data_IF_450648550232
#
_entry.id   IF_450648550232
#
_cell.length_a   1.000
_cell.length_b   1.000
_cell.length_c   1.000
_cell.angle_alpha   90.00
_cell.angle_beta   90.00
_cell.angle_gamma   90.00
#
_symmetry.space_group_name_H-M   'P 1'
#
loop_
_entity.id
_entity.type
_entity.pdbx_description
1 polymer ?
#
# COMPACT_ATOMS: atom_id res chain seq x y z
N UNK A 1 4.41 -42.65 4.10
CA UNK A 1 4.83 -43.08 2.82
C UNK A 1 5.16 -42.27 1.75
N UNK A 2 3.87 -42.27 1.01
CA UNK A 2 3.58 -42.56 -0.62
C UNK A 2 3.76 -40.25 -0.53
N UNK A 3 3.19 -40.08 -0.21
CA UNK A 3 3.61 -38.57 -0.03
C UNK A 3 4.86 -37.59 -0.58
N UNK A 4 5.56 -37.85 0.55
CA UNK A 4 6.69 -37.74 0.38
C UNK A 4 7.86 -38.06 -1.08
N UNK A 5 7.54 -39.55 -1.86
CA UNK A 5 7.74 -39.40 -2.68
C UNK A 5 7.30 -38.88 -3.92
N UNK A 6 5.89 -38.48 -3.79
CA UNK A 6 5.32 -37.71 -4.68
C UNK A 6 5.76 -36.52 -5.09
N UNK A 7 6.00 -35.49 -3.99
CA UNK A 7 6.24 -34.41 -3.84
C UNK A 7 8.17 -34.04 -4.34
N UNK A 8 8.86 -35.06 -4.40
CA UNK A 8 9.90 -35.19 -4.80
C UNK A 8 10.20 -35.12 -6.29
N UNK A 9 9.23 -36.15 -7.10
CA UNK A 9 9.04 -36.26 -8.53
C UNK A 9 8.15 -35.16 -9.17
N UNK A 10 7.19 -34.53 -8.42
CA UNK A 10 6.70 -33.10 -8.81
C UNK A 10 8.24 -31.98 -8.95
N UNK A 11 8.68 -32.02 -7.90
CA UNK A 11 9.46 -30.98 -7.99
C UNK A 11 10.50 -31.24 -9.00
N UNK A 12 11.46 -32.47 -9.07
CA UNK A 12 11.91 -33.18 -10.42
C UNK A 12 11.77 -32.90 -11.99
N UNK A 13 10.44 -32.74 -12.15
CA UNK A 13 9.42 -32.27 -13.31
C UNK A 13 9.62 -31.37 -13.93
N UNK A 14 9.18 -30.48 -12.66
CA UNK A 14 9.10 -29.17 -12.95
C UNK A 14 10.96 -28.58 -12.84
N UNK A 15 11.94 -28.91 -12.26
CA UNK A 15 13.13 -28.69 -12.41
C UNK A 15 13.81 -29.03 -13.76
N UNK A 16 13.49 -29.83 -14.54
CA UNK A 16 13.30 -30.63 -15.77
C UNK A 16 12.80 -29.63 -16.62
N UNK A 17 11.42 -29.17 -16.29
CA UNK A 17 10.89 -28.17 -17.06
C UNK A 17 11.47 -27.05 -17.65
N UNK A 18 11.68 -26.06 -15.98
CA UNK A 18 12.63 -25.05 -16.82
C UNK A 18 13.78 -24.93 -17.10
N UNK A 19 14.63 -26.27 -16.67
CA UNK A 19 16.04 -26.35 -17.33
C UNK A 19 16.00 -26.08 -18.94
N UNK A 20 14.99 -26.76 -19.06
CA UNK A 20 14.93 -27.23 -20.56
C UNK A 20 14.06 -26.17 -21.42
N UNK A 21 13.73 -24.74 -20.52
CA UNK A 21 12.90 -23.15 -21.31
C UNK A 21 13.85 -22.36 -20.97
N UNK A 22 14.31 -22.35 -20.00
CA UNK A 22 15.48 -21.42 -19.37
C UNK A 22 16.57 -20.56 -20.53
N UNK A 23 17.16 -21.26 -21.32
CA UNK A 23 18.14 -21.04 -22.63
C UNK A 23 17.25 -20.37 -23.52
N UNK A 24 15.60 -20.73 -23.99
CA UNK A 24 14.71 -20.60 -24.64
C UNK A 24 14.31 -18.99 -24.45
N UNK A 25 14.27 -19.00 -23.37
CA UNK A 25 13.68 -17.50 -22.55
C UNK A 25 14.69 -16.58 -22.85
N UNK A 26 16.25 -17.04 -22.13
CA UNK A 26 17.22 -16.31 -22.58
C UNK A 26 16.97 -15.87 -23.86
N UNK A 27 17.06 -16.77 -25.03
CA UNK A 27 17.08 -16.44 -26.16
C UNK A 27 16.22 -15.65 -27.32
N UNK A 28 14.84 -15.87 -26.65
CA UNK A 28 13.53 -15.02 -27.02
C UNK A 28 13.82 -13.41 -27.05
N UNK A 29 14.61 -13.37 -25.46
CA UNK A 29 14.56 -11.97 -24.87
C UNK A 29 15.70 -11.40 -25.67
N UNK A 30 16.67 -12.05 -26.44
CA UNK A 30 18.04 -11.12 -27.12
C UNK A 30 17.04 -11.07 -28.63
N UNK A 31 16.76 -11.70 -28.79
CA UNK A 31 16.10 -11.53 -30.03
C UNK A 31 14.84 -10.26 -30.28
N UNK A 32 14.57 -9.99 -29.19
CA UNK A 32 12.87 -9.22 -28.76
C UNK A 32 12.09 -9.69 -29.24
N UNK A 33 11.65 -10.98 -28.88
CA UNK A 33 10.65 -11.74 -29.13
C UNK A 33 9.76 -11.72 -28.06
N UNK A 34 8.88 -10.94 -27.29
CA UNK A 34 8.25 -10.42 -26.38
C UNK A 34 6.91 -11.71 -26.68
N UNK A 35 5.71 -12.14 -27.03
CA UNK A 35 5.23 -12.67 -26.95
C UNK A 35 5.37 -13.88 -26.80
N UNK A 36 6.34 -14.52 -27.80
CA UNK A 36 6.44 -15.99 -27.35
C UNK A 36 7.38 -16.05 -26.34
N UNK A 37 8.01 -14.88 -25.42
CA UNK A 37 8.52 -15.14 -24.30
C UNK A 37 7.92 -15.44 -23.36
N UNK A 38 6.65 -14.42 -23.40
CA UNK A 38 5.41 -14.88 -22.60
C UNK A 38 4.70 -16.40 -22.55
N UNK A 39 4.63 -16.76 -23.52
CA UNK A 39 3.64 -18.06 -23.63
C UNK A 39 4.80 -19.19 -23.01
N UNK A 40 5.57 -19.21 -23.45
CA UNK A 40 7.01 -19.71 -22.85
C UNK A 40 7.13 -19.91 -20.99
N UNK A 41 6.81 -18.59 -20.70
CA UNK A 41 6.95 -18.63 -19.10
C UNK A 41 5.86 -18.66 -18.56
N UNK A 42 4.47 -18.82 -19.73
CA UNK A 42 3.21 -19.06 -18.59
C UNK A 42 2.94 -20.68 -18.50
N UNK A 43 4.34 -21.46 -19.24
CA UNK A 43 4.44 -22.89 -19.34
C UNK A 43 4.95 -23.03 -18.03
N UNK A 44 6.22 -22.51 -17.29
CA UNK A 44 6.92 -22.87 -16.44
C UNK A 44 6.19 -21.87 -14.65
N UNK A 45 5.53 -21.13 -15.18
CA UNK A 45 4.47 -20.58 -14.18
C UNK A 45 3.19 -20.90 -13.34
N UNK A 46 2.47 -21.94 -13.89
CA UNK A 46 1.33 -22.64 -13.95
C UNK A 46 1.37 -22.71 -11.80
N UNK A 47 2.22 -22.82 -11.21
CA UNK A 47 2.64 -23.05 -9.82
C UNK A 47 2.76 -21.83 -8.70
N UNK A 48 3.15 -21.29 -9.72
CA UNK A 48 3.75 -19.42 -8.70
C UNK A 48 2.32 -18.71 -9.48
N UNK A 49 1.77 -19.08 -10.63
CA UNK A 49 0.29 -18.21 -10.29
C UNK A 49 -0.99 -18.81 -9.32
N UNK A 50 -1.05 -20.31 -9.19
CA UNK A 50 -1.36 -20.55 -8.04
C UNK A 50 -0.98 -20.36 -6.44
N UNK A 51 0.02 -20.12 -6.33
CA UNK A 51 0.54 -19.47 -5.07
C UNK A 51 0.13 -18.42 -5.23
N UNK A 52 0.34 -17.29 -6.08
CA UNK A 52 -0.41 -15.71 -6.02
C UNK A 52 -1.98 -15.95 -5.77
N UNK A 53 -2.46 -16.73 -6.59
CA UNK A 53 -4.02 -16.67 -5.94
C UNK A 53 -4.11 -17.35 -4.37
N UNK A 54 -3.95 -18.02 -4.51
CA UNK A 54 -4.01 -18.38 -2.65
C UNK A 54 -3.23 -17.02 -1.47
N UNK A 55 -1.92 -17.12 -2.24
CA UNK A 55 -1.75 -15.93 -1.22
C UNK A 55 -2.48 -14.41 -1.13
N UNK A 56 -2.86 -14.05 -1.81
CA UNK A 56 -4.05 -12.91 -2.37
C UNK A 56 -5.09 -13.58 -1.16
N UNK A 57 -5.90 -14.81 -1.82
CA UNK A 57 -7.52 -14.89 -1.46
C UNK A 57 -7.33 -15.00 0.82
N UNK A 58 -6.38 -15.61 0.78
CA UNK A 58 -5.51 -15.43 2.15
C UNK A 58 -5.91 -14.44 3.31
N UNK A 59 -5.21 -13.23 2.17
CA UNK A 59 -4.73 -12.07 2.75
C UNK A 59 -6.40 -10.91 3.17
N UNK A 60 -7.34 -11.55 1.39
CA UNK A 60 -8.74 -10.81 1.67
C UNK A 60 -9.59 -11.90 2.97
N UNK A 61 -9.09 -12.99 3.17
CA UNK A 61 -9.89 -13.72 4.15
C UNK A 61 -9.52 -13.23 5.16
N UNK A 62 -8.61 -12.61 5.57
CA UNK A 62 -8.17 -12.00 7.08
C UNK A 62 -8.58 -11.39 7.54
N UNK A 63 -8.31 -9.93 6.24
CA UNK A 63 -8.06 -8.71 6.78
C UNK A 63 -9.74 -8.45 6.39
N UNK A 64 -10.45 -8.24 5.77
CA UNK A 64 -12.00 -8.56 5.26
C UNK A 64 -11.26 -7.20 3.94
N UNK A 65 -10.63 -7.56 3.55
CA UNK A 65 -10.36 -6.90 1.85
C UNK A 65 -11.79 -7.01 1.13
N UNK A 66 -12.16 -5.79 0.68
CA UNK A 66 -12.82 -6.28 -0.90
C UNK A 66 -12.66 -7.23 -1.68
N UNK A 67 -13.62 -8.09 -2.21
CA UNK A 67 -12.79 -9.14 -2.95
C UNK A 67 -12.18 -9.35 -4.40
N UNK A 68 -12.05 -7.83 -5.04
CA UNK A 68 -12.37 -7.55 -6.02
C UNK A 68 -10.72 -6.25 -5.83
N UNK A 69 -10.35 -5.84 -4.66
CA UNK A 69 -9.46 -5.30 -4.00
C UNK A 69 -8.25 -5.12 -4.60
N UNK A 70 -7.39 -6.99 -4.98
CA UNK A 70 -6.59 -7.69 -5.83
C UNK A 70 -6.76 -7.95 -6.61
N UNK A 71 -5.93 -7.84 -7.62
CA UNK A 71 -6.10 -8.91 -9.14
C UNK A 71 -4.91 -9.87 -9.14
N UNK A 72 -5.01 -10.67 -8.97
CA UNK A 72 -3.82 -12.08 -9.78
C UNK A 72 -3.11 -11.51 -10.35
N UNK A 73 -4.05 -11.24 -11.82
CA UNK A 73 -3.33 -11.47 -13.03
C UNK A 73 -2.45 -10.30 -12.65
N UNK A 74 -2.66 -8.68 -11.71
CA UNK A 74 -1.73 -7.65 -11.77
C UNK A 74 -0.06 -8.03 -11.37
N UNK A 75 -0.26 -8.91 -10.18
CA UNK A 75 1.01 -9.29 -10.20
C UNK A 75 1.43 -10.74 -10.96
N UNK A 76 0.97 -11.54 -11.69
CA UNK A 76 1.87 -12.54 -12.60
C UNK A 76 2.04 -10.99 -14.17
N UNK A 77 1.63 -10.13 -14.06
CA UNK A 77 2.15 -9.43 -15.13
C UNK A 77 3.24 -8.98 -14.88
N UNK A 78 3.05 -7.69 -13.57
CA UNK A 78 4.53 -7.54 -13.07
C UNK A 78 5.39 -8.52 -12.91
N UNK A 79 5.25 -9.81 -12.26
CA UNK A 79 6.67 -11.02 -12.22
C UNK A 79 6.70 -11.06 -13.75
N UNK A 80 5.99 -10.92 -14.57
CA UNK A 80 6.43 -11.17 -15.95
C UNK A 80 7.13 -10.13 -16.47
N UNK A 81 7.22 -9.39 -16.49
CA UNK A 81 8.07 -7.84 -16.68
C UNK A 81 8.74 -7.56 -15.86
N UNK A 82 9.32 -8.03 -14.78
CA UNK A 82 10.17 -8.48 -13.98
C UNK A 82 11.34 -9.56 -14.26
N UNK A 83 10.76 -10.47 -14.88
CA UNK A 83 11.55 -11.97 -15.27
C UNK A 83 11.72 -11.55 -16.49
N UNK A 84 11.05 -10.57 -17.89
CA UNK A 84 11.67 -10.34 -18.87
C UNK A 84 12.99 -9.37 -18.41
N UNK A 85 13.21 -8.46 -17.95
CA UNK A 85 14.20 -7.89 -17.48
C UNK A 85 15.41 -8.62 -17.01
N UNK A 86 15.02 -9.75 -15.92
CA UNK A 86 16.01 -10.29 -15.46
C UNK A 86 16.57 -11.67 -15.97
N UNK A 87 15.92 -12.08 -16.37
CA UNK A 87 16.31 -13.16 -17.10
C UNK A 87 17.51 -13.87 -17.62
N UNK A 88 18.49 -12.96 -18.17
CA UNK A 88 19.98 -13.13 -18.54
C UNK A 88 20.74 -13.41 -17.49
N UNK A 89 20.57 -12.79 -16.37
CA UNK A 89 20.95 -13.27 -14.71
C UNK A 89 21.01 -14.50 -14.40
N UNK A 90 20.08 -15.24 -15.07
CA UNK A 90 20.10 -16.81 -14.50
C UNK A 90 20.84 -17.92 -15.72
N UNK A 91 21.97 -18.18 -14.90
CA UNK A 91 21.97 -19.81 -15.67
C UNK A 91 21.99 -20.86 -15.18
N UNK A 92 21.02 -21.33 -13.83
CA UNK A 92 20.77 -21.70 -13.38
C UNK A 92 19.46 -21.86 -12.80
N UNK A 93 18.51 -23.28 -13.27
CA UNK A 93 16.94 -23.45 -12.91
C UNK A 93 17.15 -23.28 -11.33
N UNK A 94 17.60 -23.58 -10.42
CA UNK A 94 17.08 -23.49 -9.22
C UNK A 94 17.38 -22.07 -8.69
N UNK A 95 18.53 -21.12 -9.37
CA UNK A 95 18.53 -19.98 -8.99
C UNK A 95 17.25 -19.26 -9.21
N UNK A 96 16.48 -19.60 -10.68
CA UNK A 96 15.59 -18.71 -11.28
C UNK A 96 14.49 -19.48 -10.67
N UNK A 97 14.06 -20.48 -9.98
CA UNK A 97 13.21 -21.00 -9.46
C UNK A 97 13.02 -20.21 -8.16
N UNK A 98 13.89 -20.02 -7.08
CA UNK A 98 13.91 -19.36 -5.96
C UNK A 98 13.52 -18.30 -6.37
N UNK A 99 14.50 -17.61 -7.21
CA UNK A 99 13.87 -16.21 -7.61
C UNK A 99 12.53 -15.79 -8.05
N UNK A 100 12.08 -16.23 -8.81
CA UNK A 100 10.56 -16.38 -8.81
C UNK A 100 9.67 -16.16 -7.87
N UNK A 101 9.67 -17.18 -7.08
CA UNK A 101 9.00 -16.96 -5.83
C UNK A 101 9.40 -15.92 -4.75
N UNK A 102 10.68 -15.68 -4.89
CA UNK A 102 11.43 -14.29 -3.64
C UNK A 102 10.60 -12.73 -4.79
N UNK A 103 10.59 -12.80 -5.66
CA UNK A 103 10.38 -11.31 -6.03
C UNK A 103 8.65 -11.63 -6.27
N UNK A 104 7.98 -12.63 -6.33
CA UNK A 104 6.60 -12.94 -6.04
C UNK A 104 6.31 -12.60 -4.59
N UNK A 105 7.14 -13.10 -3.63
CA UNK A 105 6.75 -12.28 -2.32
C UNK A 105 7.00 -11.28 -2.13
N UNK A 106 8.27 -10.61 -2.19
CA UNK A 106 8.85 -9.52 -2.69
C UNK A 106 7.14 -8.33 -2.86
N UNK A 107 6.66 -8.87 -4.53
CA UNK A 107 5.50 -8.27 -4.91
C UNK A 107 4.70 -8.16 -4.10
N UNK A 108 4.48 -9.01 -3.39
CA UNK A 108 2.66 -9.49 -2.38
C UNK A 108 3.23 -8.75 -1.21
N UNK A 109 4.14 -8.73 -0.47
CA UNK A 109 4.00 -8.22 0.46
C UNK A 109 4.48 -6.69 0.64
N UNK A 110 5.06 -5.95 -0.47
CA UNK A 110 5.03 -4.61 -1.00
C UNK A 110 3.67 -3.82 -0.69
N UNK A 111 2.70 -5.05 -1.56
CA UNK A 111 1.13 -4.66 -1.65
C UNK A 111 0.13 -5.07 -0.14
N UNK A 112 0.29 -6.12 0.37
CA UNK A 112 0.20 -6.46 1.25
C UNK A 112 0.38 -5.58 3.15
N UNK A 113 1.36 -5.51 2.89
CA UNK A 113 1.83 -5.13 4.30
C UNK A 113 2.04 -3.68 4.51
N UNK A 114 1.52 -2.78 3.26
CA UNK A 114 1.04 -1.49 3.47
C UNK A 114 -0.45 -1.79 4.25
N UNK A 115 -1.38 -2.47 3.05
CA UNK A 115 -2.45 -2.75 3.49
C UNK A 115 -3.22 -3.05 4.61
N UNK A 116 -2.07 -4.40 5.26
CA UNK A 116 -2.68 -4.92 6.53
C UNK A 116 -2.24 -3.86 7.37
N UNK A 117 -0.91 -2.88 7.48
CA UNK A 117 -0.40 -1.89 8.66
C UNK A 117 -2.02 -0.94 8.55
N UNK A 118 -2.42 -0.67 6.93
CA UNK A 118 -3.43 0.35 7.01
C UNK A 118 -4.98 -0.26 7.72
N UNK A 119 -5.52 -1.49 7.88
CA UNK A 119 -6.54 -2.18 8.64
C UNK A 119 -6.21 -2.27 10.02
N UNK A 120 -5.38 -2.62 10.65
CA UNK A 120 -4.69 -2.65 11.66
C UNK A 120 -4.90 -1.28 12.36
N UNK A 121 -4.36 0.01 11.82
CA UNK A 121 -4.30 1.20 12.08
C UNK A 121 -5.41 2.18 12.22
N UNK A 122 -5.83 1.45 11.40
CA UNK A 122 -7.84 2.11 11.08
C UNK A 122 -8.54 1.67 12.21
N UNK A 123 -8.15 0.20 12.57
CA UNK A 123 -8.98 -0.07 13.88
C UNK A 123 -8.81 0.79 15.00
N UNK A 124 -7.35 0.78 15.02
CA UNK A 124 -6.40 1.17 16.24
C UNK A 124 -6.64 3.00 16.59
N UNK A 125 -6.76 3.99 15.36
CA UNK A 125 -7.11 5.34 15.46
C UNK A 125 -8.41 5.74 16.03
N UNK A 126 -9.30 5.09 15.38
CA UNK A 126 -10.97 4.71 15.45
C UNK A 126 -11.01 4.79 17.05
N UNK A 127 -10.55 3.90 18.07
CA UNK A 127 -10.51 3.63 18.88
C UNK A 127 -9.87 4.03 20.34
N UNK A 128 -8.43 5.07 20.16
CA UNK A 128 -8.45 5.93 20.99
C UNK A 128 -9.10 7.02 21.73
N UNK A 129 -9.04 7.26 22.90
CA UNK A 129 -9.84 7.77 24.18
C UNK A 129 -8.60 9.29 24.15
N UNK A 130 -9.44 10.38 24.18
CA UNK A 130 -8.83 11.64 24.26
C UNK A 130 -7.32 11.68 24.96
N UNK A 131 -7.46 11.35 26.38
CA UNK A 131 -5.76 10.94 26.62
C UNK A 131 -4.96 10.52 26.38
N UNK A 132 -5.24 9.01 25.47
CA UNK A 132 -4.24 8.69 24.53
C UNK A 132 -4.24 9.28 23.51
N UNK A 133 -4.83 10.29 23.03
CA UNK A 133 -4.47 11.00 22.18
C UNK A 133 -3.43 12.31 22.71
N UNK A 134 -4.23 12.85 23.72
CA UNK A 134 -3.02 14.13 24.18
C UNK A 134 -1.79 13.38 24.67
N UNK A 135 -1.67 11.68 24.94
CA UNK A 135 -0.49 11.38 25.27
C UNK A 135 0.54 11.55 24.12
N UNK A 136 0.11 10.70 22.98
CA UNK A 136 0.85 11.16 21.49
C UNK A 136 1.01 11.93 20.93
N UNK A 137 0.28 13.56 21.23
CA UNK A 137 0.31 14.68 20.93
C UNK A 137 1.99 14.86 22.04
N UNK A 138 2.08 14.89 22.82
CA UNK A 138 2.98 15.26 23.74
C UNK A 138 4.66 14.64 23.47
N UNK A 139 4.74 13.80 22.19
CA UNK A 139 5.31 13.13 21.28
C UNK A 139 5.80 14.26 20.39
N UNK A 140 5.39 15.09 19.79
CA UNK A 140 6.07 15.95 19.08
C UNK A 140 6.26 17.19 19.50
N UNK A 141 6.27 17.92 19.02
CA UNK A 141 6.89 19.82 18.86
C UNK A 141 6.10 20.27 17.99
N UNK A 142 6.25 21.44 17.96
CA UNK A 142 5.95 22.81 17.18
C UNK A 142 7.03 23.36 16.23
N UNK A 143 7.24 23.00 15.28
CA UNK A 143 8.24 23.93 14.39
C UNK A 143 8.16 25.13 14.55
N UNK A 144 9.44 26.15 13.91
CA UNK A 144 9.60 27.74 13.92
C UNK A 144 8.08 28.33 12.89
N UNK A 145 7.75 26.70 11.77
CA UNK A 145 6.57 27.71 10.98
C UNK A 145 5.15 26.93 11.18
N UNK A 146 4.94 26.27 12.25
CA UNK A 146 3.65 25.81 12.89
C UNK A 146 3.73 24.67 12.44
N UNK A 147 4.59 23.73 11.56
CA UNK A 147 4.52 22.17 11.46
C UNK A 147 4.43 21.30 12.88
N UNK A 148 4.04 20.48 12.48
CA UNK A 148 3.75 19.08 14.33
C UNK A 148 5.26 18.36 13.58
N UNK A 149 6.47 18.66 14.35
CA UNK A 149 7.48 17.23 14.50
C UNK A 149 7.89 16.51 15.59
N UNK A 150 8.09 15.34 15.24
CA UNK A 150 8.49 14.27 16.52
C UNK A 150 10.07 14.99 17.50
N UNK A 151 9.70 14.91 18.45
CA UNK A 151 10.76 15.74 19.62
C UNK A 151 12.20 14.74 18.47
N UNK A 152 12.21 13.44 18.30
CA UNK A 152 13.10 12.85 18.00
C UNK A 152 13.78 12.98 16.91
N UNK A 153 13.08 13.57 15.80
CA UNK A 153 13.63 13.97 14.54
C UNK A 153 13.36 15.80 14.64
N UNK A 154 13.97 16.74 15.60
CA UNK A 154 14.25 17.99 15.13
C UNK A 154 15.71 17.86 14.90
N UNK A 155 16.53 16.66 14.72
CA UNK A 155 17.68 16.84 13.91
C UNK A 155 17.57 17.09 12.34
N UNK A 156 16.41 16.39 12.00
CA UNK A 156 16.36 16.25 10.01
C UNK A 156 15.51 17.67 9.64
N UNK A 157 15.85 17.67 8.58
CA UNK A 157 15.56 19.49 8.26
C UNK A 157 14.37 19.50 7.11
N UNK A 158 13.73 18.33 6.77
CA UNK A 158 13.06 18.33 5.48
C UNK A 158 11.57 18.09 6.34
N UNK A 159 10.61 19.01 6.70
CA UNK A 159 9.80 19.49 7.00
C UNK A 159 8.57 20.65 5.96
N UNK A 160 8.18 20.02 5.50
CA UNK A 160 6.64 21.13 4.87
C UNK A 160 5.36 21.59 4.68
N UNK A 161 5.97 23.10 5.16
CA UNK A 161 4.62 23.87 5.81
C UNK A 161 3.23 23.49 5.04
N UNK A 162 2.22 22.61 5.32
CA UNK A 162 0.99 21.85 5.29
C UNK A 162 0.02 23.12 6.15
N UNK A 163 -0.86 23.56 5.58
CA UNK A 163 -1.89 24.78 5.62
C UNK A 163 -3.12 23.40 5.80
N UNK A 164 -3.47 22.74 6.46
CA UNK A 164 -4.54 21.90 6.95
C UNK A 164 -5.86 22.79 7.16
N UNK A 165 -7.02 22.74 6.92
CA UNK A 165 -8.16 23.25 7.14
C UNK A 165 -9.79 21.71 7.27
N UNK A 166 -10.26 22.33 7.84
CA UNK A 166 -11.33 21.42 8.32
C UNK A 166 -12.13 20.85 6.87
N UNK A 167 -12.25 22.05 5.91
CA UNK A 167 -13.13 21.77 4.61
C UNK A 167 -12.24 20.79 4.06
N UNK A 168 -11.11 20.71 4.01
CA UNK A 168 -10.15 19.37 3.51
C UNK A 168 -10.50 17.94 4.05
N UNK A 169 -11.34 18.07 4.97
CA UNK A 169 -11.74 16.93 5.70
C UNK A 169 -13.44 16.42 5.84
N UNK A 170 -13.99 17.39 5.99
CA UNK A 170 -15.61 17.40 5.99
C UNK A 170 -16.31 18.09 4.35
N UNK A 171 -16.86 17.78 3.75
CA UNK A 171 -17.58 18.08 2.35
C UNK A 171 -18.64 17.80 2.00
N UNK A 172 -19.55 17.07 3.41
CA UNK A 172 -20.82 16.96 3.05
C UNK A 172 -22.11 17.85 4.34
N UNK A 173 -22.80 18.48 4.27
CA UNK A 173 -23.78 19.38 4.98
C UNK A 173 -24.65 18.79 6.35
N UNK A 174 -24.30 17.15 6.22
CA UNK A 174 -24.54 16.26 7.28
C UNK A 174 -24.22 16.42 9.15
N UNK A 175 -22.56 17.86 9.07
CA UNK A 175 -21.90 17.55 9.79
C UNK A 175 -21.84 19.04 10.26
N UNK A 176 -22.40 19.83 9.68
CA UNK A 176 -22.53 20.96 10.29
C UNK A 176 -22.94 22.08 11.39
N UNK A 177 -23.56 21.40 12.48
CA UNK A 177 -23.69 21.63 13.29
C UNK A 177 -22.15 21.04 14.86
N UNK A 178 -21.44 20.22 14.04
CA UNK A 178 -20.57 19.96 14.24
C UNK A 178 -19.23 20.65 14.04
N UNK A 179 -19.19 20.65 12.43
CA UNK A 179 -18.12 21.57 12.32
C UNK A 179 -18.47 23.04 13.30
N UNK A 180 -19.61 23.66 13.26
CA UNK A 180 -19.72 24.55 14.18
C UNK A 180 -19.28 24.10 15.83
N UNK A 181 -19.26 23.37 16.18
CA UNK A 181 -18.43 22.88 17.78
C UNK A 181 -17.02 23.17 17.52
N UNK A 182 -16.85 22.34 16.44
CA UNK A 182 -14.89 22.11 16.12
C UNK A 182 -14.15 23.58 16.42
N UNK A 183 -15.07 24.38 15.27
CA UNK A 183 -14.76 25.72 14.85
C UNK A 183 -14.67 26.90 16.24
N UNK A 184 -15.56 26.31 17.30
CA UNK A 184 -15.65 27.13 18.06
C UNK A 184 -14.94 26.44 19.69
N UNK A 185 -14.12 25.45 19.28
CA UNK A 185 -13.62 25.03 20.45
C UNK A 185 -11.99 24.66 19.66
N UNK A 186 -11.86 24.84 19.10
CA UNK A 186 -10.62 24.96 18.26
C UNK A 186 -10.52 25.75 17.24
N UNK A 187 -8.82 26.55 17.63
CA UNK A 187 -8.46 27.41 16.53
C UNK A 187 -7.37 26.68 15.57
N UNK A 188 -7.57 27.33 14.24
CA UNK A 188 -6.80 26.71 13.31
C UNK A 188 -5.20 25.91 13.45
N UNK A 189 -4.45 26.33 14.42
CA UNK A 189 -2.94 25.74 14.60
C UNK A 189 -3.68 23.98 15.60
N UNK A 190 -4.43 24.22 15.95
CA UNK A 190 -5.27 23.00 17.02
C UNK A 190 -5.89 21.96 15.81
N UNK A 191 -6.55 22.48 14.81
CA UNK A 191 -7.04 21.54 13.52
C UNK A 191 -6.08 21.24 12.91
N UNK A 192 -4.72 22.16 12.58
CA UNK A 192 -3.68 21.30 11.86
C UNK A 192 -2.44 20.58 12.41
N UNK A 193 -2.49 21.06 13.41
CA UNK A 193 -1.45 19.98 14.41
C UNK A 193 -2.39 18.78 14.32
N UNK A 194 -4.16 18.35 14.80
CA UNK A 194 -4.12 17.44 14.85
C UNK A 194 -4.40 16.61 13.64
N UNK A 195 -4.49 17.27 12.18
CA UNK A 195 -4.03 16.79 11.08
C UNK A 195 -3.40 15.72 10.61
N UNK A 196 -2.29 16.74 11.08
CA UNK A 196 -0.55 16.71 10.85
C UNK A 196 -0.82 15.33 11.45
N UNK A 197 -0.55 15.10 12.88
CA UNK A 197 -0.90 14.32 13.85
C UNK A 197 -1.51 12.27 13.11
N UNK A 198 -2.69 12.74 12.76
CA UNK A 198 -3.69 11.82 12.35
C UNK A 198 -2.97 11.09 10.81
N UNK A 199 -2.31 12.42 10.17
CA UNK A 199 -1.56 12.02 9.25
C UNK A 199 -0.40 11.14 9.13
N UNK A 200 0.54 11.65 9.79
CA UNK A 200 1.79 10.86 10.46
C UNK A 200 1.35 9.41 10.72
N UNK A 201 0.48 8.98 11.30
CA UNK A 201 0.30 8.02 11.37
C UNK A 201 -0.17 7.02 10.71
N UNK A 202 -0.83 7.55 9.59
CA UNK A 202 -1.64 6.73 8.73
C UNK A 202 -0.55 5.96 8.08
N UNK A 203 -1.15 5.12 7.20
CA UNK A 203 -0.90 4.66 5.63
C UNK A 203 -0.06 5.84 5.31
N UNK A 204 1.43 5.23 4.37
CA UNK A 204 1.98 5.88 3.36
C UNK A 204 1.39 6.60 2.06
N UNK A 205 0.74 5.54 1.51
CA UNK A 205 -0.33 5.62 0.68
C UNK A 205 -1.53 6.58 0.94
N UNK A 206 -2.32 6.29 1.80
CA UNK A 206 -3.21 7.41 1.99
C UNK A 206 -2.65 8.92 2.10
N UNK A 207 -1.83 9.28 3.52
CA UNK A 207 -1.32 10.69 3.45
C UNK A 207 -0.44 10.56 2.21
N UNK A 208 -0.12 10.22 1.40
CA UNK A 208 0.11 10.39 -0.22
C UNK A 208 -0.68 11.54 -0.95
N UNK A 209 -1.63 10.38 -1.17
CA UNK A 209 -2.90 10.65 -1.86
C UNK A 209 -3.69 12.11 -1.32
N UNK A 210 -4.07 12.01 0.04
CA UNK A 210 -4.54 13.39 0.62
C UNK A 210 -3.41 14.51 0.41
N UNK A 211 -2.01 14.28 0.96
CA UNK A 211 -1.42 15.65 0.44
C UNK A 211 -1.37 16.16 -0.78
N UNK A 212 -1.27 15.51 -2.20
CA UNK A 212 -1.39 15.21 -3.05
C UNK A 212 -2.69 15.81 -3.93
N UNK A 213 -3.94 15.89 -2.86
CA UNK A 213 -5.04 16.56 -3.48
C UNK A 213 -5.15 17.86 -2.76
N UNK A 214 -4.78 18.02 -1.53
CA UNK A 214 -5.36 19.20 -0.29
C UNK A 214 -4.31 20.54 -0.91
N UNK A 215 -2.39 19.85 -0.59
CA UNK A 215 -1.69 20.28 -0.67
C UNK A 215 -1.25 21.39 -2.24
N UNK A 216 -1.52 20.13 -3.08
CA UNK A 216 -1.00 20.05 -4.14
C UNK A 216 -1.50 20.63 -5.34
N UNK A 217 -3.35 20.22 -4.60
CA UNK A 217 -4.34 20.77 -5.88
C UNK A 217 -4.65 19.93 -6.89
N UNK A 218 -4.07 18.35 -7.14
CA UNK A 218 -4.20 17.56 -8.09
C UNK A 218 -5.13 16.89 -8.16
N UNK A 219 -6.16 16.78 -9.61
CA UNK A 219 -7.12 15.80 -9.84
C UNK A 219 -6.72 14.33 -9.23
N UNK A 220 -8.01 13.54 -8.91
CA UNK A 220 -7.93 11.63 -8.65
C UNK A 220 -6.78 11.17 -10.12
N UNK A 221 -7.11 11.79 -11.19
CA UNK A 221 -6.45 11.35 -12.21
C UNK A 221 -4.95 11.37 -12.18
N UNK A 222 -4.87 13.14 -12.15
CA UNK A 222 -3.51 12.79 -11.96
C UNK A 222 -2.84 12.63 -10.80
N UNK A 223 -3.28 12.25 -9.74
CA UNK A 223 -2.87 11.38 -9.05
C UNK A 223 -2.42 9.99 -9.02
N UNK A 224 -3.83 9.36 -9.77
CA UNK A 224 -3.64 8.31 -10.28
C UNK A 224 -2.13 7.19 -11.00
N UNK A 225 -1.80 8.82 -12.26
CA UNK A 225 -1.33 8.48 -13.41
C UNK A 225 0.44 8.92 -12.36
N UNK A 226 0.80 9.58 -11.13
CA UNK A 226 1.84 10.06 -10.55
C UNK A 226 1.78 8.89 -9.36
N UNK A 227 1.18 7.89 -8.91
CA UNK A 227 1.40 7.13 -8.43
C UNK A 227 1.30 5.80 -8.85
N UNK A 228 1.20 5.47 -10.04
CA UNK A 228 0.65 4.24 -11.00
C UNK A 228 0.07 3.27 -10.33
N UNK A 229 -1.25 4.14 -9.88
CA UNK A 229 -2.78 3.13 -9.68
C UNK A 229 -3.71 3.49 -10.09
N UNK A 230 -4.99 2.83 -10.05
CA UNK A 230 -6.07 2.67 -10.91
C UNK A 230 -7.00 4.27 -9.65
N UNK A 231 -7.63 4.92 -11.05
CA UNK A 231 -8.55 5.77 -10.13
C UNK A 231 -9.59 5.51 -9.57
N UNK A 232 -9.76 4.20 -9.15
CA UNK A 232 -10.58 3.88 -7.80
C UNK A 232 -9.94 3.50 -6.90
N UNK A 233 -8.70 3.05 -7.13
CA UNK A 233 -7.94 2.81 -5.73
C UNK A 233 -7.60 4.19 -5.27
N UNK A 234 -6.93 5.48 -5.84
CA UNK A 234 -6.77 6.68 -5.09
C UNK A 234 -8.36 7.03 -5.08
N UNK A 235 -9.29 7.02 -5.46
CA UNK A 235 -10.78 7.37 -4.73
C UNK A 235 -11.10 6.83 -3.63
N UNK A 236 -10.72 5.37 -3.40
CA UNK A 236 -11.24 4.67 -2.04
C UNK A 236 -9.75 5.28 -1.01
N UNK A 237 -8.61 5.64 -1.35
CA UNK A 237 -7.65 5.94 -0.68
C UNK A 237 -7.96 7.32 0.21
N UNK A 238 -8.41 8.21 -1.00
CA UNK A 238 -8.75 9.58 -0.37
C UNK A 238 -9.74 9.76 0.62
N UNK A 239 -11.04 8.93 0.67
CA UNK A 239 -12.11 8.65 1.28
C UNK A 239 -11.65 8.10 2.51
N UNK A 240 -11.58 6.66 2.48
CA UNK A 240 -10.47 6.30 3.73
C UNK A 240 -9.73 7.29 4.52
N UNK A 241 -9.26 7.88 3.98
CA UNK A 241 -8.02 8.87 5.13
C UNK A 241 -8.82 9.98 5.25
N UNK A 242 -10.09 11.02 4.55
CA UNK A 242 -10.86 11.86 4.87
C UNK A 242 -11.84 11.18 6.21
N UNK A 243 -12.09 9.83 5.94
CA UNK A 243 -12.94 8.53 7.49
C UNK A 243 -12.42 8.96 8.60
N UNK A 244 -11.38 8.46 8.40
CA UNK A 244 -9.86 8.22 9.62
C UNK A 244 -9.85 9.74 10.05
N UNK A 245 -9.56 10.66 9.56
CA UNK A 245 -9.80 12.16 9.87
C UNK A 245 -11.00 12.95 10.71
N UNK A 246 -12.11 12.15 10.19
CA UNK A 246 -13.51 12.76 10.73
C UNK A 246 -13.45 12.22 12.05
N UNK A 247 -13.63 10.79 11.93
CA UNK A 247 -13.64 9.56 13.29
C UNK A 247 -12.77 10.33 14.15
N UNK A 248 -11.14 10.67 14.02
CA UNK A 248 -10.29 10.78 14.87
C UNK A 248 -10.72 12.15 15.79
N UNK A 249 -11.18 13.27 14.99
CA UNK A 249 -12.11 14.43 15.40
C UNK A 249 -13.28 14.11 16.09
N UNK A 250 -13.84 13.53 15.52
CA UNK A 250 -15.11 12.90 16.42
C UNK A 250 -14.75 12.46 18.00
N UNK A 251 -13.74 11.61 18.16
CA UNK A 251 -13.01 11.17 19.24
C UNK A 251 -12.76 11.75 20.42
N UNK A 252 -11.72 12.47 20.02
CA UNK A 252 -11.28 13.55 20.56
C UNK A 252 -11.92 14.73 21.03
N UNK A 253 -12.80 15.28 20.17
CA UNK A 253 -13.29 17.01 20.70
C UNK A 253 -15.45 16.64 21.20
N UNK A 254 -15.88 15.46 20.32
CA UNK A 254 -17.40 15.08 20.70
C UNK A 254 -17.89 15.09 21.81
N UNK A 255 -16.86 14.52 22.85
CA UNK A 255 -17.11 14.14 24.25
C UNK A 255 -17.91 15.43 25.20
N UNK A 256 -19.12 15.55 25.32
CA UNK A 256 -19.48 15.82 26.42
C UNK A 256 -20.29 14.62 26.91
#
# INVERSE_FOLDING_TARGET
MNNLATHLEIRKELRISINQKLPNLIKLKQENFDVPFYDVLLEIVPDVRKYIIKRIQTAIQKSNFPKDKFSPNDFIDQLFIETYEHIENFSNEDEFYIWLYKKTDELLDDALVEEEFDELFFKNIDDYSKPEWDEMQEKYSVDGGGDLLMIDELDDISCHHNNYVLNHVFVENIEKALIEKIDKNLNNEEIQSHIALVLHNLPLAMRTVFELYTNQHLELKEIAEIRNITLEEVTQLLKDTKKALQVSFFNRYSIN
#
